data_IF_078888008297
#
_entry.id   IF_078888008297
#
_cell.length_a   1.000
_cell.length_b   1.000
_cell.length_c   1.000
_cell.angle_alpha   90.00
_cell.angle_beta   90.00
_cell.angle_gamma   90.00
#
_symmetry.space_group_name_H-M   'P 1'
#
loop_
_entity.id
_entity.type
_entity.pdbx_description
1 polymer ?
#
# COMPACT_ATOMS: atom_id res chain seq x y z
N UNK A 1 11.18 -10.30 5.37
CA UNK A 1 10.70 -9.00 4.82
C UNK A 1 9.20 -9.45 3.63
N UNK A 2 9.83 -9.83 2.95
CA UNK A 2 9.27 -10.06 1.88
C UNK A 2 7.28 -10.85 2.16
N UNK A 3 7.85 -12.08 2.69
CA UNK A 3 6.67 -12.84 3.16
C UNK A 3 5.94 -12.21 4.43
N UNK A 4 6.56 -11.21 4.87
CA UNK A 4 5.66 -10.02 5.58
C UNK A 4 4.80 -9.30 5.45
N UNK A 5 4.99 -8.91 3.87
CA UNK A 5 3.87 -8.14 2.92
C UNK A 5 3.34 -8.91 2.39
N UNK A 6 3.71 -10.03 1.59
CA UNK A 6 3.02 -11.18 1.08
C UNK A 6 1.50 -11.26 2.24
N UNK A 7 1.90 -11.92 3.36
CA UNK A 7 0.84 -11.95 4.31
C UNK A 7 -0.08 -10.77 4.75
N UNK A 8 0.46 -9.67 4.83
CA UNK A 8 -0.43 -8.52 4.87
C UNK A 8 -1.40 -8.18 3.34
N UNK A 9 -0.34 -8.64 2.10
CA UNK A 9 -1.37 -8.07 1.52
C UNK A 9 -2.97 -9.00 0.89
N UNK A 10 -2.45 -10.34 1.76
CA UNK A 10 -4.01 -11.24 1.54
C UNK A 10 -4.53 -10.44 2.56
N UNK A 11 -4.30 -9.89 3.45
CA UNK A 11 -5.19 -9.44 4.46
C UNK A 11 -6.11 -7.98 3.92
N UNK A 12 -5.22 -7.55 3.47
CA UNK A 12 -5.68 -6.04 2.63
C UNK A 12 -6.64 -6.60 1.13
N UNK A 13 -6.31 -7.70 0.57
CA UNK A 13 -7.04 -8.94 -0.48
C UNK A 13 -8.37 -8.82 0.28
N UNK A 14 -8.37 -9.65 1.19
CA UNK A 14 -10.18 -10.26 1.91
C UNK A 14 -10.65 -8.88 2.40
N UNK A 15 -10.11 -7.83 3.05
CA UNK A 15 -11.05 -6.79 2.98
C UNK A 15 -11.35 -5.95 2.42
N UNK A 16 -10.36 -6.07 1.27
CA UNK A 16 -11.67 -5.46 -0.02
C UNK A 16 -12.33 -6.24 -0.70
N UNK A 17 -12.10 -7.57 -0.81
CA UNK A 17 -13.20 -8.56 -1.66
C UNK A 17 -14.30 -7.93 -0.77
N UNK A 18 -14.74 -7.80 0.52
CA UNK A 18 -15.62 -8.17 1.27
C UNK A 18 -16.22 -6.58 1.08
N UNK A 19 -15.58 -5.59 1.44
CA UNK A 19 -15.94 -3.92 0.78
C UNK A 19 -16.71 -4.11 -0.27
N UNK A 20 -16.08 -5.11 -1.40
CA UNK A 20 -17.05 -4.79 -2.35
C UNK A 20 -18.00 -5.31 -2.55
N UNK A 21 -17.69 -6.48 -2.02
CA UNK A 21 -19.33 -7.68 -1.78
C UNK A 21 -20.33 -6.62 -1.44
N UNK A 22 -20.10 -6.18 -0.28
CA UNK A 22 -20.89 -4.88 0.86
C UNK A 22 -21.71 -3.41 -0.43
N UNK A 23 -20.49 -3.08 -1.41
CA UNK A 23 -21.18 -2.32 -2.22
C UNK A 23 -21.93 -2.57 -3.24
N UNK A 24 -21.72 -3.94 -3.36
CA UNK A 24 -22.65 -4.46 -4.57
C UNK A 24 -23.98 -5.09 -3.84
N UNK A 25 -23.98 -5.58 -3.08
CA UNK A 25 -25.14 -5.66 -1.88
C UNK A 25 -26.29 -4.85 -1.91
N UNK A 26 -25.70 -3.53 -1.48
CA UNK A 26 -26.06 -2.30 -0.66
C UNK A 26 -26.18 -1.55 -1.83
N UNK A 27 -26.14 -1.35 -3.81
CA UNK A 27 -25.71 -0.40 -5.00
C UNK A 27 -25.37 0.63 -4.35
N UNK A 28 -23.93 0.74 -2.98
CA UNK A 28 -23.81 1.91 -2.78
C UNK A 28 -22.52 1.97 -2.81
N UNK A 29 -21.89 2.89 -4.19
CA UNK A 29 -20.53 3.25 -4.11
C UNK A 29 -19.57 4.04 -3.78
N UNK A 30 -19.95 4.86 -2.61
CA UNK A 30 -20.03 5.79 -1.35
C UNK A 30 -17.99 5.76 -1.15
N UNK A 31 -17.94 4.38 -0.91
CA UNK A 31 -16.94 3.81 -0.54
C UNK A 31 -15.87 3.58 -1.64
N UNK A 32 -16.18 3.70 -2.69
CA UNK A 32 -15.48 3.19 -4.08
C UNK A 32 -13.80 3.38 -4.05
N UNK A 33 -13.25 4.88 -4.17
CA UNK A 33 -12.48 5.00 -3.57
C UNK A 33 -11.72 4.29 -2.95
N UNK A 34 -12.68 4.39 -1.78
CA UNK A 34 -11.29 3.43 -0.24
C UNK A 34 -11.27 1.95 -0.85
N UNK A 35 -11.67 1.35 -1.66
CA UNK A 35 -11.97 0.32 -2.23
C UNK A 35 -10.57 0.00 -3.31
N UNK A 36 -10.90 1.10 -4.06
CA UNK A 36 -9.93 1.22 -5.03
C UNK A 36 -8.02 1.55 -4.19
N UNK A 37 -8.13 1.86 -2.89
CA UNK A 37 -7.09 2.39 -2.86
C UNK A 37 -6.35 0.52 -2.32
N UNK A 38 -7.18 -0.06 -1.17
CA UNK A 38 -7.21 -1.18 -0.39
C UNK A 38 -6.67 -2.01 -1.78
N UNK A 39 -7.58 -2.30 -2.51
CA UNK A 39 -7.29 -3.21 -3.50
C UNK A 39 -5.98 -3.24 -4.52
N UNK A 40 -5.92 -2.01 -5.11
CA UNK A 40 -4.77 -1.53 -5.65
C UNK A 40 -2.88 -1.54 -4.72
N UNK A 41 -2.96 -0.65 -3.92
CA UNK A 41 -1.81 -0.22 -2.99
C UNK A 41 -1.84 -1.36 -1.89
N UNK A 42 -2.70 -1.77 -1.26
CA UNK A 42 -3.00 -2.34 -0.18
C UNK A 42 -2.57 -4.27 -0.31
N UNK A 43 -3.65 -4.73 -1.62
CA UNK A 43 -3.44 -5.86 -2.20
C UNK A 43 -2.31 -5.99 -3.40
N UNK A 44 -1.94 -5.63 -4.37
CA UNK A 44 -1.23 -5.43 -5.73
C UNK A 44 0.28 -5.09 -5.40
N UNK A 45 0.12 -3.92 -4.79
CA UNK A 45 1.48 -3.22 -4.74
C UNK A 45 2.57 -3.94 -4.14
N UNK A 46 1.36 -4.35 -2.11
CA UNK A 46 2.06 -4.90 -1.32
C UNK A 46 2.73 -6.35 -1.52
N UNK A 47 1.74 -6.91 -2.25
CA UNK A 47 2.21 -8.38 -3.01
C UNK A 47 3.50 -8.46 -4.00
N UNK A 48 3.57 -7.19 -5.11
CA UNK A 48 4.30 -7.22 -6.08
C UNK A 48 5.46 -6.71 -5.40
N UNK A 49 6.19 -5.71 -4.09
CA UNK A 49 7.08 -5.91 -3.52
C UNK A 49 7.19 -7.22 -2.45
N UNK A 50 6.35 -7.53 -1.68
CA UNK A 50 6.49 -8.65 -0.97
C UNK A 50 7.36 -9.71 -1.92
N UNK A 51 6.89 -10.62 -3.27
CA UNK A 51 7.02 -10.90 -4.02
C UNK A 51 8.37 -10.51 -4.47
N UNK A 52 8.86 -9.77 -5.04
CA UNK A 52 10.30 -9.00 -5.76
C UNK A 52 11.18 -9.39 -4.46
N UNK A 53 11.22 -8.84 -2.74
CA UNK A 53 11.69 -9.01 -1.98
C UNK A 53 12.07 -10.77 -1.51
N UNK A 54 10.98 -11.34 -1.84
CA UNK A 54 11.18 -12.64 -1.63
C UNK A 54 11.95 -13.67 -2.84
N UNK A 55 11.97 -13.44 -3.58
CA UNK A 55 12.92 -13.25 -4.87
C UNK A 55 14.18 -12.93 -5.20
N UNK A 56 14.67 -11.75 -4.72
CA UNK A 56 15.63 -11.02 -4.66
C UNK A 56 15.86 -10.67 -3.03
N UNK A 57 16.91 -11.33 -2.86
CA UNK A 57 17.28 -11.06 -1.47
C UNK A 57 18.33 -10.52 -1.25
N UNK A 58 18.95 -10.02 -2.26
CA UNK A 58 20.00 -8.59 -2.47
C UNK A 58 19.08 -7.51 -1.93
N UNK A 59 17.79 -7.18 -2.99
CA UNK A 59 16.93 -6.16 -2.31
C UNK A 59 16.18 -6.02 -1.06
N UNK A 60 16.28 -6.99 -0.12
CA UNK A 60 15.95 -7.11 0.95
C UNK A 60 16.89 -6.82 2.17
N UNK A 61 18.02 -7.25 1.89
CA UNK A 61 19.22 -6.54 2.65
C UNK A 61 19.16 -4.88 2.86
N UNK A 62 18.91 -4.04 1.82
CA UNK A 62 18.85 -3.10 2.06
C UNK A 62 18.00 -2.36 2.96
N UNK A 63 19.01 -1.08 3.56
CA UNK A 63 18.20 0.11 4.15
C UNK A 63 17.11 0.33 3.70
N UNK A 64 17.09 0.72 2.15
CA UNK A 64 15.77 1.15 1.64
C UNK A 64 14.73 0.15 1.91
N UNK A 65 15.07 -0.94 1.48
CA UNK A 65 13.85 -2.10 2.07
C UNK A 65 13.20 -2.17 3.19
N UNK A 66 13.57 -1.77 4.63
CA UNK A 66 13.39 -1.32 5.40
C UNK A 66 12.61 -0.21 5.40
N UNK A 67 12.66 0.79 5.29
CA UNK A 67 12.44 2.58 4.89
C UNK A 67 10.97 2.58 3.78
N UNK A 68 11.11 1.28 2.80
CA UNK A 68 9.94 1.30 2.51
C UNK A 68 8.95 0.39 2.55
N UNK A 69 9.02 -0.53 3.78
CA UNK A 69 8.26 -1.45 4.25
C UNK A 69 7.32 -0.58 5.20
N UNK A 70 8.39 0.24 6.15
CA UNK A 70 7.31 1.08 6.90
C UNK A 70 7.01 2.27 6.18
N UNK A 71 6.94 2.68 5.16
CA UNK A 71 6.25 3.53 4.61
C UNK A 71 4.92 3.30 4.00
N UNK A 72 4.95 1.80 3.41
CA UNK A 72 3.89 0.95 2.90
C UNK A 72 2.97 0.78 3.85
N UNK A 73 3.30 0.14 5.44
CA UNK A 73 2.63 -0.22 6.53
C UNK A 73 2.02 0.54 7.21
N UNK A 74 2.22 2.19 7.19
CA UNK A 74 2.01 3.32 7.95
C UNK A 74 1.17 3.92 7.09
N UNK A 75 1.71 4.40 5.96
CA UNK A 75 0.80 4.66 4.93
C UNK A 75 -0.07 4.48 4.16
N UNK A 76 -0.40 2.84 4.37
CA UNK A 76 -1.78 3.03 3.61
C UNK A 76 -2.56 2.82 4.95
N UNK A 77 -2.55 2.56 6.13
CA UNK A 77 -3.78 2.46 7.19
C UNK A 77 -4.17 4.05 7.17
N UNK A 78 -3.22 5.10 7.44
CA UNK A 78 -3.21 6.35 7.72
C UNK A 78 -4.50 6.60 5.93
N UNK A 79 -3.52 6.26 4.84
CA UNK A 79 -4.69 6.96 3.74
C UNK A 79 -5.51 6.66 3.81
N UNK A 80 -6.25 5.16 4.42
CA UNK A 80 -7.72 4.64 3.83
C UNK A 80 -8.53 5.35 5.20
N UNK A 81 -7.98 5.24 7.06
CA UNK A 81 -8.99 5.85 7.83
C UNK A 81 -9.03 7.22 7.18
N UNK A 82 -8.30 7.84 6.31
CA UNK A 82 -8.15 9.79 6.12
C UNK A 82 -9.29 9.46 4.90
N UNK A 83 -9.49 8.73 3.90
CA UNK A 83 -9.89 8.74 2.80
C UNK A 83 -11.76 8.37 3.75
N UNK A 84 -11.48 7.43 4.14
CA UNK A 84 -13.12 6.87 4.96
C UNK A 84 -13.59 7.93 5.86
N UNK A 85 -12.36 9.03 6.80
CA UNK A 85 -13.71 9.69 7.15
C UNK A 85 -13.44 11.08 6.42
N UNK A 86 -12.91 11.43 5.20
CA UNK A 86 -13.05 12.40 4.53
C UNK A 86 -14.59 12.29 3.86
N UNK A 87 -15.42 11.41 3.64
CA UNK A 87 -16.91 10.59 3.46
C UNK A 87 -18.03 11.65 4.62
N UNK A 88 -17.29 11.80 5.66
CA UNK A 88 -18.12 11.89 6.27
C UNK A 88 -18.45 13.59 7.15
N UNK A 89 -16.49 14.00 7.07
CA UNK A 89 -16.27 14.96 7.80
C UNK A 89 -14.97 15.72 6.58
N UNK A 90 -15.69 16.75 5.88
CA UNK A 90 -14.50 17.75 5.37
C UNK A 90 -13.81 18.58 5.92
N UNK A 91 -13.43 18.62 7.06
CA UNK A 91 -12.48 19.41 8.07
C UNK A 91 -11.11 19.28 7.25
N UNK A 92 -10.40 20.51 7.82
CA UNK A 92 -9.28 20.74 7.70
C UNK A 92 -8.01 19.55 7.92
N UNK A 93 -8.53 19.04 9.27
CA UNK A 93 -7.71 17.83 9.89
C UNK A 93 -7.79 16.47 8.67
N UNK A 94 -8.90 16.43 8.15
CA UNK A 94 -9.22 14.92 7.25
C UNK A 94 -8.53 15.07 6.46
N UNK A 95 -8.61 16.17 5.84
CA UNK A 95 -7.68 16.63 4.24
C UNK A 95 -6.06 16.48 4.91
N UNK A 96 -5.26 16.72 5.76
CA UNK A 96 -4.25 16.32 6.21
C UNK A 96 -3.96 15.16 6.40
N UNK A 97 -4.76 14.25 7.29
CA UNK A 97 -4.41 12.92 7.27
C UNK A 97 -4.10 12.43 5.79
N UNK A 98 -5.20 12.60 5.29
CA UNK A 98 -4.97 12.01 3.31
C UNK A 98 -3.91 12.15 2.85
N UNK A 99 -3.57 13.49 3.22
CA UNK A 99 -2.49 13.97 2.51
C UNK A 99 -1.19 13.76 2.84
N UNK A 100 -1.01 13.39 3.86
CA UNK A 100 0.08 12.40 4.71
C UNK A 100 0.52 11.01 4.49
N UNK A 101 -1.05 10.64 4.67
CA UNK A 101 -0.58 9.11 4.15
C UNK A 101 -0.76 9.13 3.01
N UNK A 102 -1.38 10.10 2.03
CA UNK A 102 -0.83 9.92 0.44
C UNK A 102 1.09 10.34 0.10
N UNK A 103 1.52 10.81 0.73
CA UNK A 103 2.71 10.81 1.06
C UNK A 103 3.62 10.41 1.18
N UNK A 104 3.55 9.83 2.06
CA UNK A 104 4.21 8.49 2.82
C UNK A 104 4.09 7.41 1.72
N UNK A 105 2.98 6.80 0.91
CA UNK A 105 2.55 5.72 0.32
C UNK A 105 3.55 6.48 -1.20
N UNK A 106 3.17 7.33 -1.71
CA UNK A 106 3.76 7.96 -2.86
C UNK A 106 6.04 7.94 -2.96
N UNK A 107 6.01 8.13 -1.62
CA UNK A 107 7.63 8.44 -1.26
C UNK A 107 8.29 6.64 -1.13
N UNK A 108 7.26 5.56 -0.78
CA UNK A 108 7.55 4.64 -0.62
C UNK A 108 7.34 4.03 -2.11
N UNK A 109 6.48 4.12 -3.03
CA UNK A 109 6.34 3.51 -4.21
C UNK A 109 7.46 4.01 -4.61
N UNK A 110 7.79 4.99 -4.88
CA UNK A 110 9.56 6.01 -5.48
C UNK A 110 10.61 5.25 -5.12
N UNK A 111 10.89 5.47 -4.16
CA UNK A 111 11.90 4.67 -3.30
C UNK A 111 11.92 2.99 -3.32
N UNK A 112 10.80 2.32 -3.82
CA UNK A 112 10.56 1.13 -3.97
C UNK A 112 11.57 0.40 -5.57
N UNK A 113 10.85 1.78 -6.25
CA UNK A 113 11.18 1.48 -7.90
C UNK A 113 12.73 1.76 -7.89
N UNK A 114 13.29 2.92 -7.09
CA UNK A 114 14.48 2.88 -7.10
C UNK A 114 15.79 2.03 -6.49
N UNK A 115 14.90 1.48 -5.66
CA UNK A 115 15.24 0.36 -4.80
C UNK A 115 15.56 -0.90 -6.05
N UNK A 116 14.79 -0.69 -6.87
CA UNK A 116 14.41 -2.04 -7.92
C UNK A 116 15.62 -2.14 -8.62
N UNK A 117 14.95 -0.70 -9.44
CA UNK A 117 16.37 -0.13 -10.30
C UNK A 117 17.46 -0.52 -10.52
N UNK A 118 18.17 0.04 -9.02
CA UNK A 118 19.46 -0.01 -8.74
C UNK A 118 20.20 -1.29 -8.29
N UNK A 119 19.08 -2.10 -7.90
CA UNK A 119 19.49 -3.94 -7.68
C UNK A 119 19.84 -4.39 -9.00
N UNK A 120 18.38 -4.49 -9.86
CA UNK A 120 18.90 -4.97 -11.18
C UNK A 120 19.53 -4.40 -12.05
N UNK A 121 20.12 -3.08 -12.23
CA UNK A 121 21.41 -2.45 -12.68
C UNK A 121 22.84 -2.86 -11.82
N UNK A 122 22.97 -2.93 -10.85
CA UNK A 122 24.12 -3.88 -10.01
C UNK A 122 24.64 -5.63 -11.05
N UNK A 123 23.25 -5.98 -11.75
CA UNK A 123 24.30 -6.93 -12.39
C UNK A 123 24.52 -8.39 -11.80
N UNK A 124 23.95 -8.78 -10.79
CA UNK A 124 24.79 -9.95 -10.14
C UNK A 124 24.15 -11.00 -11.13
N UNK A 125 24.90 -11.40 -11.72
CA UNK A 125 24.72 -12.64 -12.43
C UNK A 125 25.31 -14.20 -11.67
#
# INVERSE_FOLDING_TARGET
MGIRLIKISVVYLAISTLLAMYMSITENMTLSSVHSHISCLGWTMLALAGFAYHLFPVLEKRVLSKIVFWLFNIGLPVSIVGMSSLLYDQSVLTKIIVSVGATLLSIGIILFAINVLVAMKSGDR
#
